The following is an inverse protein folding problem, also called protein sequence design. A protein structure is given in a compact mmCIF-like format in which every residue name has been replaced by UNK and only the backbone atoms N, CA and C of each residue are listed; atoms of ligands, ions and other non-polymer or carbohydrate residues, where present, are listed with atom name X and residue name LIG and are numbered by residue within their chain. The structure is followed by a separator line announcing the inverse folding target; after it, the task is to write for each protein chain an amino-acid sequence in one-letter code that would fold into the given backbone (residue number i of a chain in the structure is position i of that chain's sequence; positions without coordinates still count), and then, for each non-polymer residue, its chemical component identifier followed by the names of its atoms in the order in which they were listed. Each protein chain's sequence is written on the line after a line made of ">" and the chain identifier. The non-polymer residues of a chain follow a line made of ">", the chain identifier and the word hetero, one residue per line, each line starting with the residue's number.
data_IF_444060153206
#
_entry.id   IF_444060153206
#
_cell.length_a   1.000
_cell.length_b   1.000
_cell.length_c   1.000
_cell.angle_alpha   90.00
_cell.angle_beta   90.00
_cell.angle_gamma   90.00
#
_symmetry.space_group_name_H-M   'P 1'
#
loop_
_entity.id
_entity.type
_entity.pdbx_description
1 polymer ?
#
# COMPACT_ATOMS: atom_id res chain seq x y z
N UNK A 1 65.46 -33.52 -11.43
CA UNK A 1 64.38 -33.90 -10.78
C UNK A 1 64.18 -33.06 -9.33
N UNK A 2 62.97 -32.14 -9.54
CA UNK A 2 62.01 -32.29 -8.62
C UNK A 2 62.03 -32.20 -7.16
N UNK A 3 61.36 -31.41 -6.35
CA UNK A 3 60.20 -30.01 -6.93
C UNK A 3 59.85 -28.86 -5.87
N UNK A 4 59.42 -27.64 -5.81
CA UNK A 4 59.29 -27.08 -5.16
C UNK A 4 57.77 -27.22 -4.36
N UNK A 5 57.60 -26.92 -3.39
CA UNK A 5 56.22 -27.09 -2.50
C UNK A 5 55.55 -25.88 -2.30
N UNK A 6 55.23 -24.84 -3.30
CA UNK A 6 54.21 -23.88 -2.92
C UNK A 6 52.77 -24.40 -2.03
N UNK A 7 53.02 -23.80 -0.78
CA UNK A 7 51.65 -24.27 -0.30
C UNK A 7 50.63 -22.81 -0.50
N UNK A 8 49.49 -23.03 -1.22
CA UNK A 8 48.67 -22.10 -1.74
C UNK A 8 47.59 -21.86 -0.53
N UNK A 9 47.53 -20.74 0.13
CA UNK A 9 46.25 -20.39 1.22
C UNK A 9 44.91 -20.39 0.25
N UNK A 10 43.94 -21.41 0.71
CA UNK A 10 42.81 -21.46 -0.02
C UNK A 10 41.92 -20.70 1.06
N UNK A 11 41.83 -19.59 0.81
CA UNK A 11 40.70 -18.68 1.87
C UNK A 11 39.37 -18.55 1.32
N UNK A 12 38.90 -19.96 1.52
CA UNK A 12 37.26 -20.04 1.02
C UNK A 12 36.10 -19.06 1.86
N UNK A 13 36.16 -17.92 1.08
CA UNK A 13 35.29 -16.99 1.56
C UNK A 13 34.15 -17.28 0.83
N UNK A 14 32.78 -18.15 1.12
CA UNK A 14 31.38 -18.19 0.00
C UNK A 14 30.78 -16.99 1.39
N UNK A 15 30.62 -16.03 0.27
CA UNK A 15 29.96 -15.09 0.38
C UNK A 15 28.42 -15.30 0.69
N UNK A 16 27.75 -15.29 1.70
CA UNK A 16 26.22 -15.77 1.88
C UNK A 16 25.46 -15.00 0.66
N UNK A 17 25.17 -15.28 -0.58
CA UNK A 17 24.52 -14.35 -1.63
C UNK A 17 22.89 -14.80 -0.84
N UNK A 18 22.31 -13.65 0.20
CA UNK A 18 21.33 -13.60 0.78
C UNK A 18 20.54 -13.02 -0.54
N UNK A 19 19.87 -14.03 -1.04
CA UNK A 19 18.74 -13.77 -2.01
C UNK A 19 17.58 -13.14 -1.10
N UNK A 20 17.66 -11.90 -1.28
CA UNK A 20 16.59 -10.93 -1.01
C UNK A 20 16.16 -11.13 -2.45
N UNK A 21 14.67 -11.97 -2.37
CA UNK A 21 13.62 -11.39 -3.23
C UNK A 21 12.90 -10.03 -3.29
N UNK A 22 13.46 -9.14 -4.16
CA UNK A 22 13.34 -7.77 -4.37
C UNK A 22 11.76 -8.38 -4.76
N UNK A 23 10.92 -7.48 -3.57
CA UNK A 23 9.13 -7.04 -3.84
C UNK A 23 9.15 -6.50 -5.03
N UNK A 24 8.13 -7.20 -5.94
CA UNK A 24 8.01 -6.48 -6.84
C UNK A 24 6.38 -6.26 -6.81
N UNK A 25 6.61 -4.63 -7.23
CA UNK A 25 4.85 -4.17 -6.83
C UNK A 25 4.47 -4.77 -7.89
N UNK A 26 2.58 -5.24 -7.45
CA UNK A 26 2.25 -5.96 -8.37
C UNK A 26 1.41 -4.84 -9.54
N UNK A 27 1.25 -4.90 -10.91
CA UNK A 27 0.79 -4.30 -11.74
C UNK A 27 -0.73 -4.06 -11.02
N UNK A 28 -1.62 -3.16 -11.56
CA UNK A 28 -3.10 -2.64 -11.05
C UNK A 28 -3.56 -3.79 -11.88
N UNK A 29 -4.25 -4.06 -11.03
CA UNK A 29 -5.03 -5.13 -11.62
C UNK A 29 -6.46 -4.82 -12.35
N UNK A 30 -6.14 -5.46 -13.69
CA UNK A 30 -7.68 -4.83 -14.79
C UNK A 30 -9.26 -5.21 -14.00
N UNK A 31 -9.74 -6.20 -13.04
CA UNK A 31 -10.56 -6.56 -12.57
C UNK A 31 -10.89 -6.73 -11.51
N UNK A 32 -11.38 -5.75 -10.62
CA UNK A 32 -11.55 -5.89 -8.74
C UNK A 32 -12.74 -6.06 -8.52
N UNK A 33 -12.91 -7.37 -7.82
CA UNK A 33 -14.34 -7.91 -7.28
C UNK A 33 -14.27 -8.50 -6.07
N UNK A 34 -15.15 -8.42 -5.44
CA UNK A 34 -15.24 -8.98 -4.25
C UNK A 34 -14.84 -8.05 -2.37
N UNK A 35 -14.95 -8.56 -2.04
CA UNK A 35 -14.90 -7.27 -0.50
C UNK A 35 -13.34 -6.88 -0.51
N UNK A 36 -12.65 -5.44 -0.25
CA UNK A 36 -11.91 -5.10 0.04
C UNK A 36 -11.28 -5.97 1.48
N UNK A 37 -9.85 -6.61 0.82
CA UNK A 37 -9.39 -7.33 1.57
C UNK A 37 -7.77 -6.81 1.68
N UNK A 38 -6.42 -7.38 2.30
CA UNK A 38 -5.31 -7.78 2.18
C UNK A 38 -3.99 -7.11 3.43
N UNK A 39 -3.29 -6.57 2.81
CA UNK A 39 -2.20 -6.64 3.90
C UNK A 39 -1.92 -4.68 4.24
N UNK A 40 -1.68 -4.17 5.37
CA UNK A 40 -1.17 -2.91 5.55
C UNK A 40 -0.13 -3.23 6.63
N UNK A 41 1.25 -3.15 6.11
CA UNK A 41 2.62 -3.02 7.10
C UNK A 41 2.80 -4.30 7.65
N UNK A 42 1.98 -5.32 7.31
CA UNK A 42 2.40 -6.45 7.41
C UNK A 42 1.26 -7.08 8.78
N UNK A 43 0.17 -6.48 8.44
CA UNK A 43 -0.68 -6.69 9.16
C UNK A 43 -2.24 -7.27 8.32
N UNK A 44 -3.29 -8.24 8.66
CA UNK A 44 -3.86 -8.54 7.62
C UNK A 44 -5.38 -6.90 8.11
N UNK A 45 -5.91 -6.33 6.68
CA UNK A 45 -6.38 -5.64 6.86
C UNK A 45 -7.78 -5.69 6.60
N UNK A 46 -9.04 -5.48 7.96
CA UNK A 46 -10.20 -5.80 8.21
C UNK A 46 -10.70 -4.17 7.73
N UNK A 47 -11.61 -4.16 7.09
CA UNK A 47 -12.45 -2.71 6.60
C UNK A 47 -13.05 -2.37 7.83
N UNK A 48 -12.64 -0.63 8.63
CA UNK A 48 -13.61 -0.48 9.71
C UNK A 48 -14.60 0.62 9.12
N UNK A 49 -13.96 1.80 8.14
CA UNK A 49 -14.38 3.46 8.19
C UNK A 49 -13.77 3.58 7.03
N UNK A 50 -14.44 3.86 5.98
CA UNK A 50 -13.99 4.44 4.68
C UNK A 50 -14.95 5.98 4.58
N UNK A 51 -14.16 7.07 4.22
CA UNK A 51 -14.72 8.19 3.94
C UNK A 51 -14.03 8.73 2.66
N UNK A 52 -14.93 9.85 2.04
CA UNK A 52 -14.53 10.40 0.67
C UNK A 52 -14.36 12.02 0.89
N UNK A 53 -13.85 12.63 0.97
CA UNK A 53 -14.02 13.86 1.23
C UNK A 53 -13.80 14.83 0.01
N UNK A 54 -13.75 16.30 -0.25
CA UNK A 54 -13.31 16.77 -1.41
C UNK A 54 -11.98 16.90 -1.50
N UNK A 55 -10.72 16.44 -0.69
CA UNK A 55 -9.48 16.48 -0.77
C UNK A 55 -8.74 14.84 -0.86
N UNK A 56 -9.66 13.97 -0.28
CA UNK A 56 -9.45 12.65 -0.11
C UNK A 56 -10.17 11.64 -0.04
N UNK A 57 -9.69 10.26 -0.22
CA UNK A 57 -9.64 8.96 0.38
C UNK A 57 -9.61 8.98 1.21
N UNK A 58 -10.27 8.24 2.22
CA UNK A 58 -9.76 7.87 3.22
C UNK A 58 -9.95 6.36 3.85
N UNK A 59 -9.37 5.41 4.08
CA UNK A 59 -9.40 4.07 4.43
C UNK A 59 -8.69 3.81 5.98
N UNK A 60 -9.67 3.05 6.56
CA UNK A 60 -9.18 3.03 8.35
C UNK A 60 -9.57 1.30 8.54
N UNK A 61 -8.52 0.64 9.16
CA UNK A 61 -8.32 -0.44 9.64
C UNK A 61 -9.84 -0.46 10.98
N UNK A 62 -10.87 -1.49 11.42
CA UNK A 62 -11.20 -1.47 12.00
C UNK A 62 -11.17 -2.26 13.45
N UNK A 63 -9.69 -2.88 13.44
CA UNK A 63 -8.64 -2.57 14.46
C UNK A 63 -8.35 -1.14 14.95
N UNK A 64 -7.33 -1.14 16.42
CA UNK A 64 -7.38 0.02 16.78
C UNK A 64 -6.40 0.27 17.63
N UNK A 65 -5.25 0.83 17.63
CA UNK A 65 -4.42 1.38 18.80
C UNK A 65 -4.59 2.32 19.77
N UNK A 66 -5.22 2.05 21.09
CA UNK A 66 -5.79 3.04 21.68
C UNK A 66 -7.51 3.68 21.00
N UNK A 67 -6.80 4.85 20.82
CA UNK A 67 -8.25 6.08 20.29
C UNK A 67 -7.81 5.93 18.79
N UNK A 68 -6.79 5.37 17.84
CA UNK A 68 -6.29 5.41 16.42
C UNK A 68 -6.71 4.17 15.62
N UNK A 69 -7.35 4.37 14.95
CA UNK A 69 -7.06 3.14 13.78
C UNK A 69 -5.73 2.02 13.92
N UNK A 70 -5.47 1.13 13.48
CA UNK A 70 -4.52 0.20 13.77
C UNK A 70 -3.59 0.95 12.55
N UNK A 71 -4.33 0.80 11.16
CA UNK A 71 -4.28 1.04 10.12
C UNK A 71 -4.91 2.07 9.24
N UNK A 72 -4.14 3.23 8.46
CA UNK A 72 -5.40 4.03 7.82
C UNK A 72 -4.52 3.93 6.76
N UNK A 73 -5.13 4.17 5.32
CA UNK A 73 -4.52 4.85 4.00
C UNK A 73 -5.79 6.07 3.53
N UNK A 74 -4.32 7.30 3.16
CA UNK A 74 -5.54 8.34 2.74
C UNK A 74 -4.53 8.47 1.51
N UNK A 75 -5.65 8.33 0.44
CA UNK A 75 -5.31 8.56 -0.88
C UNK A 75 -5.52 10.34 -1.27
N UNK A 76 -4.99 11.18 -1.94
CA UNK A 76 -5.01 12.44 -2.03
C UNK A 76 -5.80 12.32 -3.61
N UNK A 77 -7.14 11.83 -3.76
CA UNK A 77 -8.10 11.89 -4.81
C UNK A 77 -9.22 12.40 -4.65
N UNK A 78 -9.81 13.31 -6.15
CA UNK A 78 -10.91 14.03 -5.55
C UNK A 78 -12.25 13.49 -5.95
N UNK A 79 -13.56 13.69 -5.36
CA UNK A 79 -14.42 13.38 -6.25
C UNK A 79 -14.96 14.01 -7.10
N UNK A 80 -15.40 13.53 -8.63
CA UNK A 80 -15.76 13.91 -9.75
C UNK A 80 -14.43 14.69 -10.15
N UNK A 81 -13.26 14.35 -9.48
CA UNK A 81 -12.17 14.50 -10.52
C UNK A 81 -11.92 13.70 -12.19
N UNK A 82 -12.11 12.46 -11.79
CA UNK A 82 -11.89 11.22 -12.68
C UNK A 82 -12.90 9.74 -12.16
N UNK A 83 -13.40 9.41 -13.15
CA UNK A 83 -13.91 7.94 -12.42
C UNK A 83 -12.93 6.75 -12.25
N UNK A 84 -11.88 6.85 -12.47
CA UNK A 84 -10.58 5.75 -12.76
C UNK A 84 -9.82 6.72 -12.77
N UNK A 85 -8.33 6.16 -11.86
CA UNK A 85 -7.02 6.18 -11.62
C UNK A 85 -6.35 5.08 -11.89
N UNK A 86 -5.65 5.04 -12.91
CA UNK A 86 -4.54 3.89 -12.98
C UNK A 86 -3.40 4.20 -12.77
N UNK A 87 -2.49 4.10 -12.12
CA UNK A 87 -0.97 4.35 -11.49
C UNK A 87 0.05 3.42 -12.08
N UNK A 88 1.01 3.27 -12.54
CA UNK A 88 2.03 2.39 -12.18
C UNK A 88 3.43 3.16 -11.73
N UNK A 89 4.34 2.53 -11.19
CA UNK A 89 5.48 2.56 -10.79
C UNK A 89 6.25 4.22 -11.53
N UNK A 90 6.22 3.80 -13.04
CA UNK A 90 6.52 4.80 -13.74
C UNK A 90 5.90 5.95 -14.43
N UNK A 91 4.55 5.88 -14.02
CA UNK A 91 3.90 7.17 -13.64
C UNK A 91 4.15 8.85 -13.40
N UNK A 92 4.29 9.35 -14.71
CA UNK A 92 4.70 11.01 -14.45
C UNK A 92 4.19 12.01 -13.21
N UNK A 93 2.88 11.64 -13.06
CA UNK A 93 1.79 12.49 -11.92
C UNK A 93 0.96 10.89 -11.37
N UNK A 94 1.20 11.17 -9.77
CA UNK A 94 1.08 10.17 -9.13
C UNK A 94 0.25 10.78 -7.93
N UNK A 95 -1.08 10.17 -7.06
CA UNK A 95 -1.46 10.96 -6.01
C UNK A 95 -0.71 10.40 -5.23
N UNK A 96 -0.45 11.62 -3.88
CA UNK A 96 0.05 10.80 -2.36
C UNK A 96 -0.80 10.60 -2.15
N UNK A 97 -0.05 9.63 -1.75
CA UNK A 97 -0.82 8.29 -0.47
C UNK A 97 -0.37 8.23 1.18
N UNK A 98 -0.83 8.64 2.11
CA UNK A 98 -0.29 8.05 2.84
C UNK A 98 -0.54 7.17 3.83
N UNK A 99 0.23 6.83 4.53
CA UNK A 99 -0.52 4.94 5.09
C UNK A 99 0.39 5.39 6.66
N UNK A 100 -0.79 5.27 7.36
CA UNK A 100 -0.47 5.07 8.87
C UNK A 100 -0.65 4.23 9.57
N UNK A 101 0.02 3.69 10.31
CA UNK A 101 0.06 2.43 10.98
C UNK A 101 0.85 2.07 12.53
N UNK A 102 0.00 1.30 13.58
CA UNK A 102 0.47 0.75 15.35
C UNK A 102 1.90 0.18 14.52
N UNK A 103 2.90 0.57 15.07
CA UNK A 103 3.80 -0.57 15.57
C UNK A 103 3.82 -0.67 16.61
N UNK A 104 4.18 -2.52 17.72
CA UNK A 104 4.20 -3.04 18.41
C UNK A 104 4.80 -2.24 19.79
N UNK A 105 4.40 -1.77 20.84
CA UNK A 105 4.91 -0.90 21.83
C UNK A 105 4.94 0.70 21.63
N UNK A 106 4.53 0.97 20.19
CA UNK A 106 4.51 2.78 19.83
C UNK A 106 3.29 3.32 20.53
N UNK A 107 3.30 4.27 20.83
CA UNK A 107 2.44 5.07 21.95
C UNK A 107 1.60 5.97 20.34
N UNK A 108 2.37 6.02 19.83
CA UNK A 108 1.76 7.06 18.72
C UNK A 108 1.82 6.19 17.21
N UNK A 109 1.01 5.94 15.79
CA UNK A 109 1.08 5.50 14.78
C UNK A 109 2.12 6.22 13.87
N UNK A 110 2.81 5.21 13.46
CA UNK A 110 3.82 5.51 12.02
C UNK A 110 3.23 6.06 11.12
N UNK A 111 4.10 6.57 10.20
CA UNK A 111 3.42 7.22 8.86
C UNK A 111 4.56 6.90 7.80
N UNK A 112 4.01 6.43 6.46
CA UNK A 112 4.73 6.47 5.02
C UNK A 112 4.15 7.27 3.99
N UNK A 113 4.53 7.95 3.23
CA UNK A 113 4.14 8.80 2.39
C UNK A 113 4.87 8.59 1.00
N UNK A 114 4.10 8.42 0.22
CA UNK A 114 4.38 7.98 -1.62
C UNK A 114 3.80 8.91 -2.13
N UNK A 115 4.49 9.60 -2.87
CA UNK A 115 4.19 10.64 -4.26
C UNK A 115 4.57 9.74 -5.52
N UNK A 116 4.89 8.68 -5.54
CA UNK A 116 5.09 7.84 -7.12
C UNK A 116 5.80 6.40 -6.52
N UNK A 117 6.61 5.86 -7.72
CA UNK A 117 6.52 4.65 -7.41
C UNK A 117 5.93 3.64 -6.76
N UNK A 118 4.94 3.33 -6.52
CA UNK A 118 3.41 2.40 -6.70
C UNK A 118 2.54 2.33 -7.47
N UNK A 119 1.99 1.07 -7.35
CA UNK A 119 0.82 0.81 -8.45
C UNK A 119 -0.92 1.00 -8.02
N UNK A 120 -1.60 1.51 -8.20
CA UNK A 120 -2.79 1.96 -8.13
C UNK A 120 -4.32 1.53 -9.21
N UNK A 121 -4.99 0.75 -9.29
CA UNK A 121 -6.34 1.63 -10.03
C UNK A 121 -7.28 1.57 -8.93
N UNK A 122 -7.53 2.75 -8.95
CA UNK A 122 -8.84 3.19 -8.21
C UNK A 122 -10.33 3.23 -9.14
N UNK A 123 -11.55 2.78 -9.11
CA UNK A 123 -12.41 3.10 -9.63
C UNK A 123 -13.42 3.38 -8.92
N UNK A 124 -14.46 4.47 -9.69
CA UNK A 124 -15.77 5.09 -8.79
C UNK A 124 -16.40 4.34 -9.72
N UNK A 125 -17.64 2.91 -9.13
CA UNK A 125 -18.37 2.03 -9.22
C UNK A 125 -19.80 3.30 -9.52
N UNK A 126 -20.43 3.70 -8.21
CA UNK A 126 -21.12 4.64 -8.03
C UNK A 126 -20.82 5.38 -7.13
N UNK A 127 -21.10 6.93 -6.95
CA UNK A 127 -21.96 7.86 -6.72
C UNK A 127 -22.76 8.59 -6.02
N UNK A 128 -23.32 8.57 -4.58
CA UNK A 128 -24.40 9.19 -4.64
C UNK A 128 -24.08 10.89 -3.63
N UNK A 129 -25.43 11.43 -3.04
CA UNK A 129 -25.12 12.60 -2.52
C UNK A 129 -23.92 12.28 -1.27
N UNK A 130 -24.40 11.05 -0.56
CA UNK A 130 -23.86 10.34 0.98
C UNK A 130 -23.13 9.30 0.26
N UNK A 131 -22.70 8.32 -0.05
CA UNK A 131 -21.73 7.30 -0.41
C UNK A 131 -21.60 6.97 -1.86
N UNK A 132 -20.25 6.24 -1.72
CA UNK A 132 -19.59 6.32 -3.29
C UNK A 132 -19.27 4.55 -2.86
N UNK A 133 -19.67 3.67 -3.81
CA UNK A 133 -19.10 2.48 -4.28
C UNK A 133 -18.07 2.55 -5.32
N UNK A 134 -16.34 1.76 -4.61
CA UNK A 134 -15.27 1.88 -5.09
C UNK A 134 -14.99 0.72 -5.02
N UNK A 135 -14.13 0.37 -5.98
CA UNK A 135 -12.59 -0.78 -6.52
C UNK A 135 -11.37 -0.05 -6.06
N UNK A 136 -11.16 -0.64 -5.40
CA UNK A 136 -9.31 -0.34 -5.39
C UNK A 136 -8.42 -1.75 -5.41
N UNK A 137 -7.43 -1.92 -6.15
CA UNK A 137 -6.19 -2.51 -6.34
C UNK A 137 -5.14 -1.52 -5.82
N UNK A 138 -4.25 -1.42 -4.68
CA UNK A 138 -3.42 -0.65 -4.54
C UNK A 138 -2.32 -1.68 -3.92
N UNK A 139 -0.70 -1.06 -4.39
CA UNK A 139 0.47 -2.24 -3.88
C UNK A 139 1.64 -0.69 -3.76
N UNK A 140 1.68 -1.25 -2.44
CA UNK A 140 2.70 0.36 -1.71
C UNK A 140 4.49 -0.21 -1.96
N UNK A 141 5.52 0.23 -2.03
CA UNK A 141 6.90 -0.13 -2.37
C UNK A 141 7.62 0.04 -0.68
N UNK A 142 6.60 -0.73 0.04
CA UNK A 142 7.47 -0.82 1.47
C UNK A 142 7.75 -2.17 1.84
N UNK A 143 8.75 -2.19 2.41
CA UNK A 143 9.38 -3.62 2.90
C UNK A 143 8.39 -4.74 3.61
N UNK A 144 7.21 -4.28 4.42
CA UNK A 144 6.26 -4.98 4.53
C UNK A 144 5.41 -5.30 3.48
N UNK A 145 5.01 -4.96 2.09
CA UNK A 145 4.41 -5.24 1.03
C UNK A 145 3.19 -5.42 1.37
N UNK A 146 2.82 -3.98 1.32
CA UNK A 146 1.33 -3.59 1.68
C UNK A 146 0.51 -3.37 0.44
N UNK A 147 -0.71 -3.67 0.88
CA UNK A 147 -1.44 -3.99 -0.29
C UNK A 147 -2.77 -4.36 -0.28
N UNK A 148 -3.67 -3.64 -1.05
CA UNK A 148 -5.21 -3.86 -0.45
C UNK A 148 -5.69 -3.90 -2.10
N UNK A 149 -6.72 -4.95 -2.22
CA UNK A 149 -7.75 -5.16 -3.19
C UNK A 149 -9.36 -5.63 -2.82
N UNK A 150 -10.13 -4.67 -3.70
CA UNK A 150 -11.64 -5.47 -4.11
C UNK A 150 -12.36 -4.14 -3.55
N UNK A 151 -13.93 -4.05 -3.49
CA UNK A 151 -14.64 -3.50 -3.69
C UNK A 151 -14.64 -2.81 -1.91
N UNK A 152 -15.26 -1.44 -1.95
CA UNK A 152 -15.97 -0.99 -0.97
C UNK A 152 -16.99 0.12 -0.86
N UNK A 153 -17.42 0.50 0.12
CA UNK A 153 -18.77 1.58 0.19
C UNK A 153 -18.02 2.66 1.35
N UNK A 154 -17.64 4.10 0.74
CA UNK A 154 -16.91 5.46 1.32
C UNK A 154 -17.91 6.19 2.16
N UNK A 155 -18.47 6.76 3.16
CA UNK A 155 -19.30 7.83 3.06
C UNK A 155 -18.54 8.93 2.60
N UNK A 156 -19.71 9.78 1.55
CA UNK A 156 -19.36 11.04 0.88
C UNK A 156 -18.93 12.14 1.87
N UNK A 157 -18.32 12.79 2.32
CA UNK A 157 -18.00 13.91 3.47
C UNK A 157 -17.72 15.24 2.86
N UNK A 158 -18.93 15.92 2.80
CA UNK A 158 -18.17 17.49 1.83
C UNK A 158 -18.43 18.16 2.96
N UNK A 159 -17.42 19.01 2.84
CA UNK A 159 -17.57 20.41 3.54
C UNK A 159 -18.52 21.81 3.81
N UNK A 160 -19.44 21.52 4.58
CA UNK A 160 -20.43 23.30 4.09
C UNK A 160 -20.12 23.80 4.47
#
# INVERSE_FOLDING_TARGET
>A
MKHLPVFALSLLLLTSTTLFAEWKIDAPADKIEGPLKGELYGAPFTLGKAEWSDAALRIESADKLGNWPATSLVIFVKPGEQKEWVITPDSDKSPAVHMKFAKKGAKFPGTLTYSGEYSMRLTVLSETADSAKLAIHISLPDYKKSHLIGEFEAKVVRKK
#
